data_IF_499208748552
#
_entry.id   IF_499208748552
#
_cell.length_a   1.000
_cell.length_b   1.000
_cell.length_c   1.000
_cell.angle_alpha   90.00
_cell.angle_beta   90.00
_cell.angle_gamma   90.00
#
_symmetry.space_group_name_H-M   'P 1'
#
loop_
_entity.id
_entity.type
_entity.pdbx_description
1 polymer ?
#
# COMPACT_ATOMS: atom_id res chain seq x y z
N UNK A 1 16.37 12.68 -5.35
CA UNK A 1 15.91 11.39 -5.00
C UNK A 1 15.97 10.54 -4.16
N UNK A 2 14.96 9.93 -3.48
CA UNK A 2 14.97 8.70 -2.59
C UNK A 2 14.98 7.40 -3.34
N UNK A 3 14.27 7.20 -3.92
CA UNK A 3 14.46 5.40 -4.14
C UNK A 3 13.78 5.96 -5.80
N UNK A 4 14.00 4.93 -6.33
CA UNK A 4 13.13 4.18 -8.18
C UNK A 4 12.19 3.43 -7.82
N UNK A 5 11.03 3.82 -8.73
CA UNK A 5 9.80 3.04 -9.14
C UNK A 5 9.99 2.54 -10.52
N UNK A 6 9.52 1.06 -10.42
CA UNK A 6 9.85 0.62 -11.75
C UNK A 6 8.13 -0.02 -11.62
N UNK A 7 7.59 -0.25 -12.97
CA UNK A 7 6.20 -0.84 -13.53
C UNK A 7 6.50 -2.49 -14.25
N UNK A 8 6.73 -2.91 -13.44
CA UNK A 8 7.14 -4.44 -13.36
C UNK A 8 5.82 -5.12 -14.69
N UNK A 9 4.40 -4.68 -13.75
CA UNK A 9 3.55 -4.94 -14.53
C UNK A 9 2.43 -4.02 -15.24
N UNK A 10 1.78 -4.50 -15.92
CA UNK A 10 0.37 -3.17 -15.98
C UNK A 10 -0.83 -4.19 -14.63
N UNK A 11 -1.60 -2.69 -14.26
CA UNK A 11 -2.46 -2.87 -14.00
C UNK A 11 -3.78 -3.63 -14.09
N UNK A 12 -5.10 -3.34 -13.40
CA UNK A 12 -6.35 -3.68 -13.70
C UNK A 12 -6.90 -3.33 -15.14
N UNK A 13 -6.40 -2.02 -15.27
CA UNK A 13 -6.96 -1.24 -16.70
C UNK A 13 -6.05 -1.52 -17.95
N UNK A 14 -4.87 -2.06 -17.64
CA UNK A 14 -4.12 -2.18 -18.45
C UNK A 14 -3.85 -3.63 -19.23
N UNK A 15 -4.90 -4.49 -18.53
CA UNK A 15 -5.23 -6.25 -18.99
C UNK A 15 -5.55 -5.48 -20.58
N UNK A 16 -5.02 -6.69 -21.13
CA UNK A 16 -5.28 -6.95 -22.82
C UNK A 16 -6.99 -7.62 -22.85
N UNK A 17 -7.18 -8.75 -22.22
CA UNK A 17 -8.27 -9.45 -21.71
C UNK A 17 -8.40 -10.28 -20.45
N UNK A 18 -9.92 -9.99 -20.32
CA UNK A 18 -10.96 -10.56 -18.93
C UNK A 18 -10.06 -12.05 -18.25
N UNK A 19 -9.37 -11.69 -17.08
CA UNK A 19 -8.63 -12.75 -16.16
C UNK A 19 -7.25 -12.58 -16.39
N UNK A 20 -6.52 -11.71 -16.93
CA UNK A 20 -4.99 -11.38 -17.23
C UNK A 20 -4.59 -9.77 -16.82
N UNK A 21 -4.83 -9.10 -15.58
CA UNK A 21 -4.83 -8.28 -14.60
C UNK A 21 -2.88 -8.86 -14.38
N UNK A 22 -1.81 -7.50 -14.82
CA UNK A 22 -0.60 -7.94 -14.04
C UNK A 22 0.23 -8.54 -14.82
N UNK A 23 -0.24 -8.78 -16.38
CA UNK A 23 0.82 -8.74 -17.38
C UNK A 23 2.13 -7.99 -17.49
N UNK A 24 3.31 -8.85 -17.65
CA UNK A 24 4.67 -8.07 -17.24
C UNK A 24 4.61 -7.23 -18.33
N UNK A 25 5.36 -6.04 -18.18
CA UNK A 25 5.79 -4.77 -19.19
C UNK A 25 7.14 -4.96 -19.02
N UNK A 26 8.13 -5.11 -17.97
CA UNK A 26 9.30 -5.37 -17.92
C UNK A 26 10.00 -6.12 -17.79
N UNK A 27 11.14 -6.81 -18.74
CA UNK A 27 11.97 -8.16 -18.96
C UNK A 27 12.76 -8.29 -17.36
N UNK A 28 13.22 -9.40 -17.48
CA UNK A 28 14.00 -9.89 -15.97
C UNK A 28 15.49 -8.91 -16.02
N UNK A 29 15.78 -9.10 -17.08
CA UNK A 29 17.39 -8.12 -17.49
C UNK A 29 17.26 -6.65 -17.46
N UNK A 30 16.42 -6.22 -17.82
CA UNK A 30 15.93 -4.61 -17.42
C UNK A 30 15.45 -4.56 -16.12
N UNK A 31 14.96 -4.82 -15.24
CA UNK A 31 14.52 -4.83 -13.66
C UNK A 31 15.90 -4.91 -13.22
N UNK A 32 16.62 -6.43 -13.40
CA UNK A 32 18.19 -6.47 -12.78
C UNK A 32 19.10 -5.16 -13.08
N UNK A 33 19.24 -4.67 -14.35
CA UNK A 33 19.61 -3.49 -14.49
C UNK A 33 19.73 -2.28 -13.95
N UNK A 34 18.59 -2.23 -13.79
CA UNK A 34 17.89 -1.39 -13.11
C UNK A 34 18.03 -0.79 -11.60
N UNK A 35 17.60 -2.32 -10.94
CA UNK A 35 18.07 -2.39 -9.47
C UNK A 35 19.65 -2.37 -9.16
N UNK A 36 20.49 -2.98 -9.79
CA UNK A 36 22.14 -3.07 -9.87
C UNK A 36 22.13 -1.59 -9.69
N UNK A 37 22.13 -0.64 -10.85
CA UNK A 37 22.40 0.48 -10.74
C UNK A 37 22.20 1.44 -9.62
N UNK A 38 21.06 1.42 -9.48
CA UNK A 38 20.13 1.76 -8.39
C UNK A 38 20.64 1.60 -6.38
N UNK A 39 20.80 0.93 -6.44
CA UNK A 39 21.66 0.06 -5.32
C UNK A 39 23.12 0.48 -5.31
N UNK A 40 23.75 0.50 -6.44
CA UNK A 40 25.30 0.71 -6.22
C UNK A 40 25.20 2.15 -6.48
N UNK A 41 24.73 3.64 -6.49
CA UNK A 41 23.92 4.63 -6.21
C UNK A 41 23.65 4.77 -5.10
N UNK A 42 22.94 3.85 -3.98
CA UNK A 42 22.78 3.61 -2.47
C UNK A 42 20.93 4.12 -2.65
N UNK A 43 20.20 3.76 -3.64
CA UNK A 43 19.11 4.01 -3.72
C UNK A 43 18.56 2.94 -3.52
N UNK A 44 16.96 2.69 -2.97
CA UNK A 44 15.78 1.43 -2.75
C UNK A 44 15.43 1.56 -4.14
N UNK A 45 14.41 0.31 -4.72
CA UNK A 45 13.97 -0.08 -5.63
C UNK A 45 12.41 -0.28 -5.11
N UNK A 46 11.25 -0.24 -5.73
CA UNK A 46 9.91 -0.19 -5.48
C UNK A 46 9.41 -0.90 -6.48
N UNK A 47 8.44 -1.79 -6.66
CA UNK A 47 8.05 -2.30 -7.67
C UNK A 47 6.30 -2.19 -7.49
N UNK A 48 5.15 -2.00 -8.99
CA UNK A 48 4.49 -1.75 -9.36
C UNK A 48 4.24 -3.44 -9.64
N UNK A 49 3.76 -4.35 -9.35
CA UNK A 49 3.20 -5.66 -9.82
C UNK A 49 2.07 -6.22 -9.21
N UNK A 50 0.82 -6.80 -10.20
CA UNK A 50 -0.23 -7.24 -9.72
C UNK A 50 -0.17 -8.82 -10.18
N UNK A 51 0.63 -9.40 -10.23
CA UNK A 51 0.35 -10.69 -10.78
C UNK A 51 1.36 -11.36 -10.04
N UNK A 52 1.46 -12.76 -9.81
CA UNK A 52 2.63 -14.07 -8.84
C UNK A 52 3.72 -13.78 -9.69
N UNK A 53 3.56 -13.86 -10.77
CA UNK A 53 4.86 -13.50 -12.18
C UNK A 53 5.22 -12.35 -12.03
N UNK A 54 4.84 -11.24 -11.77
CA UNK A 54 5.84 -10.05 -11.69
C UNK A 54 6.32 -10.08 -10.22
N UNK A 55 5.81 -10.30 -9.32
CA UNK A 55 6.93 -10.49 -8.04
C UNK A 55 7.50 -11.23 -8.06
N UNK A 56 7.40 -12.69 -8.64
CA UNK A 56 9.03 -12.99 -9.08
C UNK A 56 10.14 -12.57 -9.84
N UNK A 57 9.52 -12.04 -11.21
CA UNK A 57 10.66 -11.40 -11.48
C UNK A 57 11.31 -10.31 -10.42
N UNK A 58 10.17 -9.59 -9.88
CA UNK A 58 10.66 -8.20 -9.05
C UNK A 58 11.89 -9.08 -8.20
N UNK A 59 11.38 -9.65 -7.44
CA UNK A 59 12.20 -10.52 -6.42
C UNK A 59 13.41 -10.90 -6.66
N UNK A 60 13.61 -11.68 -7.93
CA UNK A 60 14.63 -12.26 -8.38
C UNK A 60 15.49 -11.33 -8.46
N UNK A 61 15.09 -10.02 -9.18
CA UNK A 61 15.94 -8.74 -9.60
C UNK A 61 16.15 -8.19 -8.94
N UNK A 62 15.86 -8.47 -7.55
CA UNK A 62 16.71 -7.56 -6.79
C UNK A 62 16.04 -5.90 -6.47
N UNK A 63 14.84 -6.03 -6.35
CA UNK A 63 13.40 -5.02 -5.96
C UNK A 63 13.41 -5.25 -4.33
N UNK A 64 13.50 -4.15 -3.39
CA UNK A 64 13.23 -4.05 -2.27
C UNK A 64 11.99 -3.95 -1.78
N UNK A 65 10.83 -3.74 -2.54
CA UNK A 65 9.99 -3.27 -2.04
C UNK A 65 8.53 -3.54 -3.57
N UNK A 66 7.66 -4.52 -3.02
CA UNK A 66 6.33 -4.71 -3.63
C UNK A 66 5.27 -3.83 -3.47
N UNK A 67 5.01 -3.08 -4.13
CA UNK A 67 3.23 -2.21 -4.25
C UNK A 67 2.68 -3.04 -4.82
N UNK A 68 1.09 -3.17 -3.73
CA UNK A 68 -0.06 -3.81 -4.20
C UNK A 68 0.54 -5.43 -4.02
N UNK A 69 0.78 -5.79 -4.98
CA UNK A 69 1.65 -7.26 -4.62
C UNK A 69 0.05 -8.48 -4.96
N UNK A 70 0.46 -9.75 -4.88
CA UNK A 70 -0.45 -10.78 -5.76
C UNK A 70 0.01 -12.09 -4.53
N UNK A 71 -1.05 -12.88 -5.26
CA UNK A 71 -0.99 -14.46 -4.47
C UNK A 71 0.67 -15.06 -4.17
N UNK A 72 0.53 -15.45 -3.05
CA UNK A 72 1.86 -15.99 -3.60
C UNK A 72 2.37 -17.65 -2.94
N UNK A 73 3.01 -18.55 -3.73
CA UNK A 73 3.44 -19.76 -3.78
C UNK A 73 4.66 -19.53 -2.28
N UNK A 74 5.00 -20.72 -2.39
CA UNK A 74 6.54 -20.99 -1.26
C UNK A 74 7.40 -20.70 -1.72
N UNK A 75 7.77 -20.70 -2.77
CA UNK A 75 9.07 -20.02 -3.47
C UNK A 75 9.08 -18.41 -3.80
N UNK A 76 7.73 -18.21 -3.80
CA UNK A 76 7.46 -16.49 -3.83
C UNK A 76 7.94 -16.11 -1.93
N UNK A 77 6.89 -16.86 -1.14
CA UNK A 77 7.53 -16.95 0.22
C UNK A 77 9.06 -16.76 0.32
N UNK A 78 9.87 -17.46 -0.06
CA UNK A 78 11.07 -17.91 -0.04
C UNK A 78 11.91 -16.56 -0.36
N UNK A 79 11.92 -15.88 -1.96
CA UNK A 79 12.09 -15.03 -1.84
C UNK A 79 12.28 -13.63 -1.20
N UNK A 80 10.99 -13.67 -0.58
CA UNK A 80 10.75 -12.32 0.09
C UNK A 80 11.72 -12.68 1.35
N UNK A 81 11.99 -13.43 1.61
CA UNK A 81 12.40 -13.55 3.02
C UNK A 81 13.76 -13.70 2.74
N UNK A 82 14.31 -14.13 1.54
CA UNK A 82 16.18 -14.21 1.43
C UNK A 82 16.43 -12.78 0.82
N UNK A 83 15.61 -11.87 0.69
CA UNK A 83 15.77 -10.69 0.07
C UNK A 83 15.55 -9.42 1.38
N UNK A 84 14.88 -9.56 1.88
CA UNK A 84 14.11 -9.13 3.22
C UNK A 84 13.45 -7.76 2.41
N UNK A 85 12.65 -7.99 1.77
CA UNK A 85 12.12 -7.17 0.91
C UNK A 85 10.34 -6.95 1.65
N UNK A 86 10.07 -5.76 1.68
CA UNK A 86 8.84 -5.66 1.84
C UNK A 86 7.75 -5.78 0.81
N UNK A 87 6.22 -6.05 1.99
CA UNK A 87 5.05 -5.60 0.59
C UNK A 87 4.47 -4.53 1.45
N UNK A 88 4.23 -3.72 0.42
CA UNK A 88 3.40 -2.51 0.69
C UNK A 88 1.96 -2.66 0.47
N UNK A 89 1.03 -3.06 0.87
CA UNK A 89 -0.53 -3.19 0.80
C UNK A 89 -0.96 -2.39 0.42
N UNK A 90 -1.86 -1.89 -0.36
CA UNK A 90 -2.36 -0.73 -1.19
C UNK A 90 -4.01 -1.25 -1.29
N UNK A 91 -5.09 -1.74 -0.24
CA UNK A 91 -6.34 -2.18 -0.40
C UNK A 91 -7.54 -1.09 -1.44
N UNK A 92 -6.91 -0.04 -1.02
CA UNK A 92 -7.54 1.83 -0.98
C UNK A 92 -7.82 1.33 -2.78
N UNK A 93 -6.99 1.46 -3.73
CA UNK A 93 -7.01 1.61 -5.37
C UNK A 93 -8.34 0.43 -5.85
N UNK A 94 -7.12 -0.67 -5.40
CA UNK A 94 -8.19 -1.94 -5.92
C UNK A 94 -9.97 -2.41 -5.61
N UNK A 95 -10.12 -1.55 -4.19
CA UNK A 95 -11.67 -1.90 -3.86
C UNK A 95 -12.59 -1.39 -4.67
N UNK A 96 -12.40 -0.27 -5.34
CA UNK A 96 -13.80 0.45 -6.00
C UNK A 96 -13.82 -0.17 -7.26
N UNK A 97 -12.70 -1.29 -8.18
CA UNK A 97 -12.83 -1.86 -8.97
C UNK A 97 -13.66 -3.07 -9.01
N UNK A 98 -13.24 -3.52 -7.78
CA UNK A 98 -13.61 -4.69 -7.37
C UNK A 98 -14.74 -4.84 -6.79
N UNK A 99 -15.76 -3.97 -5.86
CA UNK A 99 -16.83 -3.43 -4.98
C UNK A 99 -17.47 -2.93 -5.72
N UNK A 100 -16.99 -1.75 -6.33
CA UNK A 100 -18.60 -1.20 -6.30
C UNK A 100 -19.12 -1.06 -7.48
N UNK A 101 -20.48 -1.40 -7.51
CA UNK A 101 -21.53 -0.88 -9.03
C UNK A 101 -20.92 -0.64 -10.39
N UNK A 102 -20.65 -1.39 -11.25
CA UNK A 102 -20.52 -0.78 -12.47
C UNK A 102 -21.21 0.56 -12.74
N UNK A 103 -22.23 1.12 -12.55
CA UNK A 103 -22.85 2.11 -13.03
C UNK A 103 -22.52 3.15 -12.28
N UNK A 104 -21.74 2.94 -10.41
CA UNK A 104 -20.68 3.97 -9.89
C UNK A 104 -19.25 4.11 -10.29
N UNK A 105 -18.86 3.20 -10.48
CA UNK A 105 -17.46 2.83 -10.69
C UNK A 105 -16.97 3.20 -12.50
N UNK A 106 -17.74 3.28 -13.52
CA UNK A 106 -17.98 3.34 -14.36
C UNK A 106 -16.97 1.75 -15.24
N UNK A 107 -16.55 1.04 -14.49
CA UNK A 107 -15.67 -0.19 -15.03
C UNK A 107 -16.21 -1.14 -15.72
N UNK A 108 -15.89 -1.21 -16.81
CA UNK A 108 -16.17 -2.53 -17.57
C UNK A 108 -16.35 -3.97 -16.90
N UNK A 109 -17.42 -4.62 -17.23
CA UNK A 109 -17.36 -6.28 -16.98
C UNK A 109 -15.90 -7.03 -16.78
N UNK A 110 -14.91 -6.54 -17.78
CA UNK A 110 -13.24 -6.49 -17.85
C UNK A 110 -13.10 -6.06 -16.80
N UNK A 111 -12.89 -4.99 -16.62
CA UNK A 111 -12.26 -4.08 -15.58
C UNK A 111 -12.28 -4.42 -14.10
N UNK A 112 -14.28 -5.12 -14.19
CA UNK A 112 -14.04 -5.14 -12.57
C UNK A 112 -14.35 -7.00 -12.61
N UNK A 113 -13.84 -7.77 -13.10
CA UNK A 113 -13.27 -9.07 -13.21
C UNK A 113 -11.86 -9.10 -12.42
N UNK A 114 -10.77 -8.06 -13.63
CA UNK A 114 -9.82 -7.90 -12.97
C UNK A 114 -9.58 -7.32 -11.65
N UNK A 115 -10.10 -6.43 -11.80
CA UNK A 115 -10.23 -5.94 -10.18
C UNK A 115 -10.16 -6.44 -9.08
N UNK A 116 -11.26 -7.29 -9.54
CA UNK A 116 -12.14 -8.73 -8.38
C UNK A 116 -10.44 -9.10 -8.29
N UNK A 117 -9.67 -9.46 -9.28
CA UNK A 117 -8.80 -10.83 -9.09
C UNK A 117 -7.24 -9.52 -8.03
N UNK A 118 -7.47 -8.59 -8.65
CA UNK A 118 -6.13 -7.87 -7.58
C UNK A 118 -6.30 -7.38 -6.45
N UNK A 119 -7.81 -7.10 -6.27
CA UNK A 119 -8.87 -7.17 -5.20
C UNK A 119 -8.19 -7.93 -3.91
N UNK A 120 -8.23 -9.41 -4.78
CA UNK A 120 -7.87 -10.31 -3.69
C UNK A 120 -6.64 -10.95 -3.87
N UNK A 121 -6.16 -11.07 -4.11
CA UNK A 121 -4.88 -10.98 -4.76
C UNK A 121 -4.05 -10.02 -3.39
N UNK A 122 -4.15 -8.72 -3.74
CA UNK A 122 -3.69 -7.42 -2.67
C UNK A 122 -4.03 -8.18 -1.21
N UNK A 123 -5.05 -8.39 -0.61
CA UNK A 123 -5.36 -8.76 0.59
C UNK A 123 -4.94 -10.15 1.00
N UNK A 124 -4.65 -11.65 0.38
CA UNK A 124 -4.24 -12.87 0.30
C UNK A 124 -2.55 -12.55 0.12
N UNK A 125 -1.63 -11.74 -0.24
CA UNK A 125 -0.91 -11.18 -0.22
C UNK A 125 -0.08 -10.58 1.03
N UNK A 126 -1.10 -9.72 1.52
CA UNK A 126 -0.66 -9.16 3.13
C UNK A 126 -0.55 -9.94 4.10
N UNK A 127 -1.89 -10.99 4.29
CA UNK A 127 -1.90 -11.94 4.89
C UNK A 127 -0.79 -13.29 5.01
N UNK A 128 -0.91 -13.94 3.73
CA UNK A 128 0.49 -14.93 3.90
C UNK A 128 1.86 -13.87 4.27
N UNK A 129 2.01 -12.29 3.85
CA UNK A 129 3.38 -12.03 4.33
C UNK A 129 3.69 -11.89 5.72
N UNK A 130 2.16 -11.19 6.56
CA UNK A 130 1.83 -11.77 7.90
C UNK A 130 2.83 -12.89 8.62
N UNK A 131 1.37 -14.10 7.93
CA UNK A 131 1.79 -14.98 8.68
C UNK A 131 3.25 -15.97 8.49
N UNK A 132 4.49 -15.36 7.99
CA UNK A 132 5.09 -15.91 7.06
C UNK A 132 6.51 -15.04 7.91
N UNK A 133 6.07 -13.96 8.22
CA UNK A 133 6.59 -12.70 9.18
C UNK A 133 7.69 -11.95 7.81
N UNK A 134 6.95 -11.62 6.47
CA UNK A 134 7.73 -11.15 5.68
C UNK A 134 7.29 -9.20 6.61
N UNK A 135 8.15 -8.53 6.34
CA UNK A 135 7.57 -6.77 6.73
C UNK A 135 6.42 -6.64 5.55
N UNK A 136 5.26 -6.05 6.32
CA UNK A 136 4.06 -5.25 5.58
C UNK A 136 4.39 -4.09 5.85
N UNK A 137 4.21 -3.54 4.47
CA UNK A 137 3.44 -1.94 4.71
C UNK A 137 2.81 -1.20 4.25
N UNK A 138 2.14 0.12 4.59
CA UNK A 138 0.77 0.42 3.96
C UNK A 138 0.73 1.85 2.85
N UNK A 139 0.24 1.62 2.26
CA UNK A 139 -0.21 2.74 0.78
C UNK A 139 -1.47 2.95 0.89
N UNK A 140 -1.55 4.19 -0.13
CA UNK A 140 -2.98 4.21 -0.53
C UNK A 140 -3.24 4.39 -2.03
N UNK A 141 -1.98 4.60 -2.54
CA UNK A 141 -1.72 5.17 -4.22
C UNK A 141 -2.53 5.98 -4.09
N UNK A 142 -2.47 7.40 -3.95
CA UNK A 142 -3.25 8.84 -3.87
C UNK A 142 -3.25 9.32 -5.44
N UNK A 143 -4.38 9.45 -6.12
CA UNK A 143 -4.68 9.97 -7.26
C UNK A 143 -5.22 8.35 -8.44
N UNK A 144 -5.57 7.33 -7.91
CA UNK A 144 -6.36 6.63 -8.40
C UNK A 144 -7.47 7.12 -8.34
N UNK A 145 -8.56 6.76 -8.93
CA UNK A 145 -10.21 7.02 -9.02
C UNK A 145 -10.55 6.99 -7.06
N UNK A 146 -11.51 7.73 -6.61
CA UNK A 146 -11.67 7.70 -5.56
C UNK A 146 -10.90 7.64 -4.14
N UNK A 147 -9.27 7.81 -4.65
CA UNK A 147 -8.85 8.06 -3.72
C UNK A 147 -7.96 8.95 -3.30
N UNK A 148 -8.31 9.82 -2.49
CA UNK A 148 -7.78 10.97 -2.23
C UNK A 148 -6.96 11.52 -0.88
N UNK A 149 -5.94 12.87 -1.09
CA UNK A 149 -5.12 12.75 -0.29
C UNK A 149 -5.35 12.92 1.41
N UNK A 150 -7.09 12.56 1.71
CA UNK A 150 -7.14 13.11 3.15
C UNK A 150 -7.37 11.65 3.67
N UNK A 151 -7.62 10.25 2.66
CA UNK A 151 -7.94 9.05 2.97
C UNK A 151 -7.04 8.08 3.64
N UNK A 152 -6.00 8.35 3.87
CA UNK A 152 -5.22 7.31 4.29
C UNK A 152 -5.52 7.06 5.60
N UNK A 153 -6.67 7.05 6.16
CA UNK A 153 -6.80 6.68 7.30
C UNK A 153 -7.63 5.21 6.76
N UNK A 154 -8.68 5.31 5.76
CA UNK A 154 -9.44 4.28 5.49
C UNK A 154 -8.26 2.95 4.92
N UNK A 155 -7.64 3.22 4.37
CA UNK A 155 -6.33 1.86 4.33
C UNK A 155 -6.30 1.14 5.43
N UNK A 156 -6.06 1.97 6.84
CA UNK A 156 -5.94 1.27 8.49
C UNK A 156 -7.15 0.69 8.46
N UNK A 157 -8.30 1.09 8.25
CA UNK A 157 -9.54 0.33 8.75
C UNK A 157 -9.71 -0.90 7.34
N UNK A 158 -9.53 -0.60 6.39
CA UNK A 158 -9.48 -1.83 5.28
C UNK A 158 -8.09 -2.78 5.74
N UNK A 159 -7.03 -2.23 6.22
CA UNK A 159 -6.08 -3.65 6.36
C UNK A 159 -7.16 -4.09 7.72
N UNK A 160 -7.19 -3.66 8.98
CA UNK A 160 -7.89 -4.12 10.05
C UNK A 160 -9.09 -5.47 9.48
N UNK A 161 -9.95 -4.88 8.30
CA UNK A 161 -11.00 -5.46 8.17
C UNK A 161 -10.59 -6.54 7.16
N UNK A 162 -9.79 -6.56 6.17
CA UNK A 162 -9.29 -7.72 5.30
C UNK A 162 -8.76 -8.17 5.92
N UNK A 163 -7.53 -7.76 6.13
CA UNK A 163 -6.58 -9.04 7.11
C UNK A 163 -6.63 -8.75 7.94
N UNK A 164 -7.71 -8.76 9.51
CA UNK A 164 -7.78 -9.03 10.36
C UNK A 164 -6.70 -8.98 11.56
N UNK A 165 -5.77 -7.80 11.26
CA UNK A 165 -5.13 -7.13 12.36
C UNK A 165 -5.48 -6.20 13.17
N UNK A 166 -4.97 -6.15 14.61
CA UNK A 166 -5.59 -5.14 15.60
C UNK A 166 -5.64 -4.08 14.76
N UNK A 167 -6.10 -2.64 15.34
CA UNK A 167 -6.08 -1.38 15.11
C UNK A 167 -4.88 -1.12 15.39
N UNK A 168 -3.87 -1.60 16.64
CA UNK A 168 -2.63 -1.33 17.31
C UNK A 168 -1.52 -1.45 16.13
N UNK A 169 -1.56 -3.10 15.69
CA UNK A 169 -1.11 -2.83 14.73
C UNK A 169 -1.37 -2.41 13.34
N UNK A 170 -2.56 -1.88 13.06
CA UNK A 170 -2.09 -1.66 11.28
C UNK A 170 -2.07 0.11 12.31
N UNK A 171 -1.82 0.69 13.22
CA UNK A 171 -1.18 1.84 13.64
C UNK A 171 0.33 2.19 13.18
N UNK A 172 1.13 0.87 13.91
CA UNK A 172 1.96 0.55 13.76
C UNK A 172 2.68 0.26 12.41
N UNK A 173 2.21 -0.53 12.06
CA UNK A 173 2.23 -0.26 10.33
C UNK A 173 2.26 0.50 9.28
N UNK A 174 1.21 1.63 9.79
CA UNK A 174 1.00 2.89 9.04
C UNK A 174 2.33 4.11 9.71
N UNK A 175 3.01 3.65 10.75
CA UNK A 175 3.99 4.75 11.21
C UNK A 175 5.21 4.23 11.03
N UNK A 176 5.94 3.54 11.72
CA UNK A 176 7.15 3.20 12.67
C UNK A 176 7.87 1.70 11.33
N UNK A 177 6.93 1.08 10.92
CA UNK A 177 7.01 -0.14 9.59
C UNK A 177 6.98 0.90 8.29
N UNK A 178 6.07 2.21 8.23
CA UNK A 178 6.12 2.54 6.62
C UNK A 178 7.65 3.57 7.09
N UNK A 179 8.21 4.35 8.07
CA UNK A 179 9.40 4.82 8.13
C UNK A 179 10.61 4.19 8.39
N UNK A 180 10.38 2.75 8.52
CA UNK A 180 11.42 1.87 8.33
C UNK A 180 11.88 1.30 6.65
N UNK A 181 10.71 1.43 6.33
CA UNK A 181 10.62 1.08 4.47
C UNK A 181 11.17 2.30 3.66
N UNK A 182 10.40 3.20 4.52
CA UNK A 182 11.30 4.76 3.42
C UNK A 182 12.54 5.15 3.72
N UNK A 183 13.42 3.76 4.75
CA UNK A 183 14.74 4.28 4.91
C UNK A 183 14.94 5.36 6.14
N UNK A 184 13.91 6.09 6.98
CA UNK A 184 13.90 7.10 8.06
C UNK A 184 13.32 6.53 9.32
N UNK A 185 13.33 4.93 9.69
CA UNK A 185 12.70 4.36 10.76
C UNK A 185 13.53 5.45 12.01
N UNK A 186 15.04 5.58 12.12
CA UNK A 186 15.59 6.18 12.85
C UNK A 186 15.30 7.79 13.29
N UNK A 187 14.43 8.27 12.27
CA UNK A 187 14.43 9.74 12.22
C UNK A 187 13.23 9.90 12.87
N UNK A 188 12.35 9.18 12.17
CA UNK A 188 10.64 9.41 12.25
C UNK A 188 9.49 8.03 12.51
N UNK A 189 8.51 7.64 12.58
CA UNK A 189 7.87 6.88 12.89
C UNK A 189 7.30 6.25 14.31
N UNK A 190 8.23 6.68 15.49
CA UNK A 190 7.72 6.49 16.82
C UNK A 190 7.98 7.69 17.30
N UNK A 191 7.62 7.95 18.69
CA UNK A 191 7.96 8.99 19.51
C UNK A 191 8.47 8.77 20.52
N UNK A 192 10.16 9.02 19.95
CA UNK A 192 11.04 8.50 21.52
C UNK A 192 12.15 9.74 21.18
N UNK A 193 13.00 9.85 22.47
CA UNK A 193 13.89 10.83 22.35
C UNK A 193 15.21 10.89 21.06
N UNK A 194 15.56 11.86 20.93
CA UNK A 194 16.23 12.51 19.41
C UNK A 194 15.70 12.22 18.19
N UNK A 195 14.39 11.35 18.17
CA UNK A 195 13.74 11.75 16.90
C UNK A 195 13.03 12.82 16.44
N UNK A 196 12.70 12.95 15.31
CA UNK A 196 11.84 14.00 14.43
C UNK A 196 10.29 14.51 15.40
N UNK A 197 10.08 15.73 15.61
CA UNK A 197 8.82 15.98 16.25
C UNK A 197 7.56 15.88 14.82
N UNK A 198 7.06 14.47 14.91
CA UNK A 198 5.99 14.49 13.61
C UNK A 198 5.03 13.10 14.38
N UNK A 199 3.95 13.89 14.73
CA UNK A 199 2.37 13.17 15.46
C UNK A 199 1.53 13.78 15.26
N UNK A 200 0.58 13.20 15.20
CA UNK A 200 -1.06 13.69 15.16
C UNK A 200 -1.48 13.45 16.55
N UNK A 201 -2.67 14.44 16.51
CA UNK A 201 -3.33 14.17 17.92
C UNK A 201 -4.99 13.91 17.30
N UNK A 202 -5.70 12.90 18.04
CA UNK A 202 -6.95 12.80 18.10
C UNK A 202 -7.91 13.15 18.86
N UNK A 203 -9.48 13.27 18.52
CA UNK A 203 -10.40 13.53 19.91
C UNK A 203 -10.18 12.23 20.49
N UNK A 204 -10.72 10.53 19.43
CA UNK A 204 -11.07 9.98 20.26
C UNK A 204 -9.71 8.88 19.82
N UNK A 205 -9.73 8.06 20.73
CA UNK A 205 -8.72 6.49 20.55
C UNK A 205 -8.74 5.81 19.46
N UNK A 206 -7.87 6.42 18.61
CA UNK A 206 -7.81 5.00 17.45
C UNK A 206 -7.10 3.69 17.49
N UNK A 207 -6.67 3.19 19.24
CA UNK A 207 -6.62 2.02 19.34
C UNK A 207 -8.27 1.27 19.69
N UNK A 208 -9.25 2.08 20.01
CA UNK A 208 -10.69 1.64 19.89
C UNK A 208 -11.37 1.59 18.52
N UNK A 209 -11.20 2.92 17.73
CA UNK A 209 -11.74 2.97 16.51
C UNK A 209 -10.58 3.50 15.39
N UNK A 210 -10.03 3.17 14.12
CA UNK A 210 -9.68 3.54 13.34
C UNK A 210 -10.01 4.69 13.16
N UNK A 211 -11.53 4.83 12.66
CA UNK A 211 -12.38 6.35 12.22
C UNK A 211 -11.53 7.42 13.23
N UNK A 212 -11.35 7.29 14.39
CA UNK A 212 -10.96 8.38 14.65
C UNK A 212 -9.95 9.10 14.42
N UNK A 213 -8.99 8.73 13.41
CA UNK A 213 -7.83 9.40 12.13
C UNK A 213 -8.73 10.33 11.37
N UNK A 214 -9.87 10.54 11.13
CA UNK A 214 -10.62 11.16 9.93
C UNK A 214 -10.51 12.72 10.69
N UNK A 215 -10.09 12.69 12.26
CA UNK A 215 -10.49 13.88 12.87
C UNK A 215 -9.93 14.43 14.04
N UNK A 216 -8.22 15.31 13.27
CA UNK A 216 -7.51 15.36 13.83
C UNK A 216 -7.37 16.79 14.30
N UNK A 217 -7.17 16.94 15.65
CA UNK A 217 -7.10 18.06 16.43
C UNK A 217 -6.26 19.10 16.27
N UNK A 218 -4.53 18.19 15.78
CA UNK A 218 -3.34 18.44 15.73
C UNK A 218 -2.56 17.51 15.01
N UNK A 219 -1.99 18.11 13.58
CA UNK A 219 -0.72 17.60 13.16
C UNK A 219 0.33 18.17 13.62
N UNK A 220 1.73 17.45 13.78
CA UNK A 220 2.91 18.50 14.19
C UNK A 220 3.76 17.39 13.14
N UNK A 221 4.62 18.31 12.30
CA UNK A 221 5.45 17.50 11.31
C UNK A 221 6.45 18.46 11.25
N UNK A 222 8.00 18.08 11.53
CA UNK A 222 9.13 18.15 12.10
C UNK A 222 9.22 19.64 12.84
N UNK A 223 7.97 19.46 14.40
CA UNK A 223 7.95 20.71 15.04
C UNK A 223 7.23 21.82 14.47
N UNK A 224 6.70 21.73 13.11
CA UNK A 224 5.86 22.88 12.90
C UNK A 224 4.01 22.03 13.08
N UNK A 225 3.48 22.98 13.88
CA UNK A 225 2.29 23.09 14.44
C UNK A 225 1.34 23.65 13.73
N UNK A 226 0.62 22.47 13.16
CA UNK A 226 -0.81 22.69 11.98
C UNK A 226 -2.12 22.13 13.17
N UNK A 227 -3.07 23.30 13.52
CA UNK A 227 -4.31 23.36 14.82
C UNK A 227 -5.37 22.62 13.78
N UNK A 228 -6.09 21.56 14.16
CA UNK A 228 -7.50 21.74 13.23
C UNK A 228 -7.39 21.66 12.18
N UNK A 229 -6.36 20.79 11.26
CA UNK A 229 -6.29 20.48 10.12
C UNK A 229 -7.71 20.27 9.33
N UNK A 230 -8.16 21.17 8.31
CA UNK A 230 -9.68 21.20 7.84
C UNK A 230 -9.25 20.85 6.11
N UNK A 231 -9.31 19.38 5.82
CA UNK A 231 -8.69 19.73 4.38
C UNK A 231 -10.06 19.54 3.65
N UNK A 232 -10.18 19.88 1.88
CA UNK A 232 -11.73 20.06 1.42
C UNK A 232 -11.62 18.49 0.72
N UNK A 233 -12.87 18.19 2.05
CA UNK A 233 -13.31 16.55 1.22
C UNK A 233 -14.49 16.53 0.10
N UNK A 234 -14.17 15.47 -0.79
CA UNK A 234 -15.29 14.97 -1.61
C UNK A 234 -16.29 14.02 -1.09
N UNK A 235 -17.58 14.80 -0.53
CA UNK A 235 -18.88 14.05 0.17
C UNK A 235 -19.09 13.22 -0.40
N UNK A 236 -18.72 12.96 -2.14
CA UNK A 236 -19.82 11.91 -2.42
C UNK A 236 -18.92 10.74 -2.72
N UNK A 237 -17.32 11.04 -2.75
CA UNK A 237 -16.43 9.96 -2.46
C UNK A 237 -16.24 9.45 -1.13
N UNK A 238 -16.65 10.38 -0.25
CA UNK A 238 -16.90 9.78 1.15
C UNK A 238 -17.74 8.65 1.45
N UNK A 239 -19.04 9.54 0.71
CA UNK A 239 -20.32 8.38 0.70
C UNK A 239 -20.36 7.13 0.43
N UNK A 240 -19.68 6.89 -1.04
CA UNK A 240 -18.83 5.87 -1.88
C UNK A 240 -18.57 4.85 -0.73
N UNK A 241 -17.47 5.40 0.20
CA UNK A 241 -16.51 4.53 0.31
C UNK A 241 -17.14 4.49 1.51
N UNK A 242 -17.10 4.93 2.63
CA UNK A 242 -18.05 4.79 4.15
C UNK A 242 -18.78 3.14 3.84
N UNK A 243 -19.35 2.34 3.30
CA UNK A 243 -20.00 1.76 3.66
C UNK A 243 -19.02 0.20 3.63
N UNK A 244 -18.30 0.57 3.28
CA UNK A 244 -16.94 -0.91 3.21
C UNK A 244 -15.65 -1.02 4.32
N UNK A 245 -16.38 0.12 5.29
CA UNK A 245 -15.35 0.38 6.52
C UNK A 245 -15.77 -0.65 7.51
N UNK A 246 -17.13 -0.84 7.38
CA UNK A 246 -18.16 -2.36 8.61
C UNK A 246 -17.73 -3.33 8.05
#
# INVERSE_FOLDING_TARGET
>A
MDLVKLMITGGVLDAAEKGTPGELKMKPEMVKAVCDEAHKLGYTVAAHTESPEGVKVALENGVDSIEHGAKMDDETIRLYKERGAFVCTTISPALPYALFDTAVSGASEKDQYNGKIVFDGVVESAKTALANGIPVALGNDVGCPYITQYDFWRELCYFHKYCGVSNQFALYTATLRNAQLAGVGDVTGSIEPGKSADFIVTKHNPLEDLRALQHLELVVCRGHVIKKPNPKRNKTVDALLDPYLE
#
